data_IF_036790923552
#
_entry.id   IF_036790923552
#
_cell.length_a   1.000
_cell.length_b   1.000
_cell.length_c   1.000
_cell.angle_alpha   90.00
_cell.angle_beta   90.00
_cell.angle_gamma   90.00
#
_symmetry.space_group_name_H-M   'P 1'
#
loop_
_entity.id
_entity.type
_entity.pdbx_description
1 polymer ?
#
# COMPACT_ATOMS: atom_id res chain seq x y z
N UNK A 1 67.62 1.58 -23.79
CA UNK A 1 66.70 2.08 -23.35
C UNK A 1 65.42 1.19 -23.98
N UNK A 2 64.71 0.82 -23.40
CA UNK A 2 63.45 -0.17 -23.79
C UNK A 2 62.57 0.48 -22.70
N UNK A 3 61.49 0.73 -23.52
CA UNK A 3 59.89 1.26 -22.85
C UNK A 3 59.48 0.31 -22.90
N UNK A 4 58.65 0.01 -21.48
CA UNK A 4 57.97 -0.69 -21.25
C UNK A 4 56.24 -0.18 -21.20
N UNK A 5 55.58 -0.69 -22.72
CA UNK A 5 54.53 -0.24 -22.48
C UNK A 5 53.69 -1.03 -21.41
N UNK A 6 52.43 -0.51 -20.67
CA UNK A 6 51.68 -1.23 -19.65
C UNK A 6 50.30 -0.89 -20.53
N UNK A 7 50.05 -2.31 -20.39
CA UNK A 7 48.56 -2.76 -21.11
C UNK A 7 47.58 -2.42 -20.32
N UNK A 8 47.00 -1.05 -20.48
CA UNK A 8 45.91 -0.83 -19.36
C UNK A 8 44.46 -1.72 -19.78
N UNK A 9 44.01 -2.66 -18.68
CA UNK A 9 43.20 -3.43 -18.81
C UNK A 9 41.87 -2.62 -19.54
N UNK A 10 40.80 -2.29 -20.62
CA UNK A 10 39.67 -1.82 -20.18
C UNK A 10 38.67 -2.88 -20.03
N UNK A 11 38.40 -2.60 -19.34
CA UNK A 11 37.37 -3.15 -18.33
C UNK A 11 36.01 -3.57 -19.18
N UNK A 12 35.78 -4.79 -19.71
CA UNK A 12 34.53 -4.67 -20.89
C UNK A 12 32.95 -4.94 -20.11
N UNK A 13 32.36 -3.85 -20.54
CA UNK A 13 31.15 -3.20 -19.48
C UNK A 13 29.78 -4.15 -19.90
N UNK A 14 30.26 -4.76 -21.24
CA UNK A 14 28.82 -4.73 -22.56
C UNK A 14 27.79 -5.68 -21.85
N UNK A 15 28.20 -6.64 -20.29
CA UNK A 15 27.74 -7.60 -19.76
C UNK A 15 26.61 -7.11 -19.04
N UNK A 16 27.00 -5.64 -18.77
CA UNK A 16 26.15 -4.96 -17.92
C UNK A 16 24.71 -4.52 -18.53
N UNK A 17 25.41 -4.44 -19.53
CA UNK A 17 24.02 -3.13 -20.29
C UNK A 17 23.49 -4.30 -21.26
N UNK A 18 23.74 -5.52 -21.16
CA UNK A 18 22.90 -6.65 -22.35
C UNK A 18 21.50 -6.54 -21.22
N UNK A 19 20.06 -6.02 -22.29
CA UNK A 19 19.09 -6.27 -21.25
C UNK A 19 18.05 -7.50 -22.06
N UNK A 20 17.87 -8.63 -21.33
CA UNK A 20 17.47 -9.76 -22.20
C UNK A 20 16.48 -10.25 -22.91
N UNK A 21 15.95 -10.43 -24.20
CA UNK A 21 14.52 -10.60 -24.02
C UNK A 21 13.95 -11.33 -23.60
N UNK A 22 12.45 -10.83 -23.37
CA UNK A 22 11.60 -11.53 -22.55
C UNK A 22 11.59 -13.22 -23.49
N UNK A 23 11.93 -13.75 -22.64
CA UNK A 23 11.68 -15.35 -23.46
C UNK A 23 11.06 -16.00 -23.40
N UNK A 24 10.25 -16.06 -21.83
CA UNK A 24 9.48 -16.63 -21.17
C UNK A 24 8.26 -15.54 -20.88
N UNK A 25 6.80 -15.37 -20.73
CA UNK A 25 5.56 -15.01 -20.32
C UNK A 25 5.51 -15.65 -19.17
N UNK A 26 5.25 -14.86 -18.44
CA UNK A 26 4.73 -14.82 -16.72
C UNK A 26 3.65 -15.58 -16.82
N UNK A 27 3.42 -16.94 -16.28
CA UNK A 27 1.93 -17.62 -15.88
C UNK A 27 1.24 -17.22 -14.65
N UNK A 28 0.30 -15.95 -14.52
CA UNK A 28 0.08 -14.90 -13.88
C UNK A 28 -1.19 -16.21 -12.87
N UNK A 29 -2.05 -16.57 -13.71
CA UNK A 29 -2.64 -18.03 -13.31
C UNK A 29 -2.27 -19.00 -12.37
N UNK A 30 -0.97 -19.22 -12.13
CA UNK A 30 0.05 -20.17 -11.21
C UNK A 30 0.39 -19.17 -9.72
N UNK A 31 0.71 -18.21 -10.34
CA UNK A 31 0.73 -16.96 -9.38
C UNK A 31 0.10 -16.46 -7.65
N UNK A 32 -1.62 -17.51 -7.50
CA UNK A 32 -2.09 -17.42 -7.26
C UNK A 32 -3.11 -18.52 -6.31
N UNK A 33 -2.85 -18.63 -4.89
CA UNK A 33 -3.36 -20.06 -4.80
C UNK A 33 -4.71 -20.33 -4.92
N UNK A 34 -5.16 -21.48 -5.37
CA UNK A 34 -6.49 -22.09 -6.28
C UNK A 34 -6.79 -22.74 -4.97
N UNK A 35 -6.15 -23.03 -3.91
CA UNK A 35 -7.09 -23.67 -2.75
C UNK A 35 -7.38 -22.71 -1.35
N UNK A 36 -7.32 -21.72 -1.30
CA UNK A 36 -6.95 -20.27 -0.52
C UNK A 36 -8.76 -20.33 -0.10
N UNK A 37 -8.91 -20.45 0.83
CA UNK A 37 -10.19 -19.57 1.04
C UNK A 37 -10.56 -18.54 2.02
N UNK A 38 -11.24 -17.70 2.01
CA UNK A 38 -11.11 -16.95 2.76
C UNK A 38 -11.81 -17.23 4.44
N UNK A 39 -11.19 -16.88 5.31
CA UNK A 39 -11.82 -16.79 6.53
C UNK A 39 -13.05 -16.41 7.28
N UNK A 40 -13.61 -16.56 8.09
CA UNK A 40 -15.08 -16.71 8.94
C UNK A 40 -14.38 -15.01 9.50
N UNK A 41 -13.38 -14.75 9.39
CA UNK A 41 -12.16 -13.74 10.30
C UNK A 41 -13.16 -12.24 10.59
N UNK A 42 -12.98 -11.33 11.59
CA UNK A 42 -13.80 -10.19 11.29
C UNK A 42 -12.63 -9.17 10.85
N UNK A 43 -12.94 -8.32 10.12
CA UNK A 43 -12.02 -7.21 9.24
C UNK A 43 -11.33 -7.31 9.66
N UNK A 44 -11.22 -6.29 11.12
CA UNK A 44 -10.43 -5.89 12.11
C UNK A 44 -9.33 -7.25 12.49
N UNK A 45 -10.06 -8.57 12.62
CA UNK A 45 -8.73 -9.81 13.11
C UNK A 45 -8.14 -10.04 12.12
N UNK A 46 -8.72 -10.00 10.68
CA UNK A 46 -8.00 -10.01 9.29
C UNK A 46 -6.37 -8.89 9.23
N UNK A 47 -6.90 -7.72 9.84
CA UNK A 47 -5.90 -6.19 9.59
C UNK A 47 -4.80 -6.79 10.41
N UNK A 48 -4.87 -7.46 12.13
CA UNK A 48 -4.33 -7.70 12.78
C UNK A 48 -3.34 -8.92 12.45
N UNK A 49 -3.59 -9.82 11.49
CA UNK A 49 -3.37 -11.18 11.08
C UNK A 49 -2.41 -10.55 10.55
N UNK A 50 -2.56 -9.52 9.46
CA UNK A 50 -1.51 -9.34 8.39
C UNK A 50 -0.81 -8.27 8.91
N UNK A 51 -0.85 -7.44 9.90
CA UNK A 51 -0.08 -6.97 10.11
C UNK A 51 1.10 -7.34 10.68
N UNK A 52 0.67 -8.14 11.69
CA UNK A 52 1.21 -9.05 12.65
C UNK A 52 2.26 -9.98 11.63
N UNK A 53 2.27 -10.49 11.00
CA UNK A 53 3.08 -11.34 9.63
C UNK A 53 3.90 -10.10 9.07
N UNK A 54 3.48 -8.94 8.94
CA UNK A 54 4.78 -7.90 8.42
C UNK A 54 5.40 -7.95 9.53
N UNK A 55 5.42 -7.65 10.54
CA UNK A 55 6.23 -7.33 11.96
C UNK A 55 7.07 -8.33 11.61
N UNK A 56 6.60 -9.56 11.86
CA UNK A 56 7.95 -10.93 11.37
C UNK A 56 8.58 -11.03 11.00
N UNK A 57 8.47 -10.22 9.80
CA UNK A 57 10.03 -10.19 8.46
C UNK A 57 10.61 -8.78 9.54
N UNK A 58 10.62 -8.40 10.20
CA UNK A 58 11.80 -7.68 10.48
C UNK A 58 12.51 -7.38 11.89
N UNK A 59 11.12 -8.04 12.93
CA UNK A 59 11.21 -8.36 14.43
C UNK A 59 12.06 -8.70 14.51
N UNK A 60 13.18 -9.88 14.12
CA UNK A 60 14.03 -11.15 14.13
C UNK A 60 15.23 -10.73 13.80
N UNK A 61 15.63 -9.84 12.73
CA UNK A 61 16.86 -9.49 12.07
C UNK A 61 17.48 -8.30 12.94
N UNK A 62 18.70 -8.38 13.67
CA UNK A 62 19.14 -7.09 13.85
C UNK A 62 19.20 -6.06 13.11
N UNK A 63 19.56 -5.80 11.91
CA UNK A 63 18.92 -4.92 10.66
C UNK A 63 18.03 -5.26 10.06
N UNK A 64 17.42 -4.61 9.55
CA UNK A 64 16.59 -4.30 8.32
C UNK A 64 17.16 -3.50 7.45
N UNK A 65 17.11 -3.83 5.69
CA UNK A 65 17.58 -3.34 4.53
C UNK A 65 16.45 -2.49 4.44
N UNK A 66 16.60 -0.63 3.57
CA UNK A 66 15.72 -0.06 3.55
C UNK A 66 15.27 -0.44 2.80
N UNK A 67 15.05 -1.13 1.57
CA UNK A 67 14.26 -2.06 0.60
C UNK A 67 13.40 -2.89 1.25
N UNK A 68 13.31 -3.42 2.54
CA UNK A 68 12.81 -4.60 3.42
C UNK A 68 11.91 -3.26 3.98
N UNK A 69 12.42 -2.47 4.28
CA UNK A 69 11.62 -1.52 5.61
C UNK A 69 10.62 -0.88 4.57
N UNK A 70 10.94 -0.34 3.44
CA UNK A 70 10.16 0.03 2.34
C UNK A 70 8.60 -1.47 2.02
N UNK A 71 9.18 -2.27 1.75
CA UNK A 71 7.73 -3.52 1.80
C UNK A 71 7.08 -3.31 2.52
N UNK A 72 7.49 -3.44 4.16
CA UNK A 72 7.13 -3.63 5.25
C UNK A 72 5.83 -2.56 5.22
N UNK A 73 6.54 -1.16 5.25
CA UNK A 73 5.62 0.14 5.33
C UNK A 73 4.52 0.03 3.67
N UNK A 74 4.82 -0.52 2.85
CA UNK A 74 4.16 -0.43 1.47
C UNK A 74 2.60 -1.23 2.40
N UNK A 75 3.32 -2.50 2.71
CA UNK A 75 2.35 -3.57 3.35
C UNK A 75 1.18 -3.46 4.60
N UNK A 76 1.36 -2.15 5.53
CA UNK A 76 0.83 -1.90 6.12
C UNK A 76 -0.38 -1.06 5.42
N UNK A 77 -0.22 -0.65 4.23
CA UNK A 77 -0.77 0.26 4.01
C UNK A 77 -1.80 -0.66 2.79
N UNK A 78 -1.15 -1.44 2.33
CA UNK A 78 -2.36 -2.61 1.95
C UNK A 78 -3.13 -3.47 2.56
N UNK A 79 -3.13 -3.35 4.18
CA UNK A 79 -2.84 -4.04 5.17
C UNK A 79 -4.37 -3.56 5.77
N UNK A 80 -4.49 -1.51 5.63
CA UNK A 80 -4.98 -0.60 5.99
C UNK A 80 -6.30 -0.97 4.94
N UNK A 81 -6.20 -0.79 3.44
CA UNK A 81 -6.68 -0.25 2.38
C UNK A 81 -7.83 -2.26 2.21
N UNK A 82 -7.39 -3.13 2.84
CA UNK A 82 -8.04 -4.42 2.91
C UNK A 82 -8.93 -4.56 4.13
N UNK A 83 -8.48 -3.61 5.26
CA UNK A 83 -9.47 -3.13 6.09
C UNK A 83 -10.30 -2.75 5.79
N UNK A 84 -10.61 -1.50 5.44
CA UNK A 84 -11.83 -0.68 4.83
C UNK A 84 -12.38 -0.91 3.86
N UNK A 85 -11.83 -1.76 2.54
CA UNK A 85 -12.62 -3.02 2.46
C UNK A 85 -13.69 -3.76 2.26
N UNK A 86 -13.13 -4.72 3.24
CA UNK A 86 -13.70 -5.87 4.07
C UNK A 86 -14.76 -5.03 4.59
N UNK A 87 -14.51 -4.06 5.51
CA UNK A 87 -15.09 -3.33 6.76
C UNK A 87 -16.64 -2.96 5.61
N UNK A 88 -16.39 -1.94 4.70
CA UNK A 88 -17.78 -1.34 4.11
C UNK A 88 -17.98 -2.79 3.09
N UNK A 89 -17.91 -3.77 2.54
CA UNK A 89 -18.83 -4.94 2.20
C UNK A 89 -19.27 -5.66 3.60
N UNK A 90 -18.80 -5.54 4.52
CA UNK A 90 -19.31 -6.23 5.66
C UNK A 90 -20.68 -5.30 5.81
N UNK A 91 -20.64 -3.90 6.19
CA UNK A 91 -22.02 -3.39 6.51
C UNK A 91 -22.56 -3.16 5.59
N UNK A 92 -22.42 -3.06 4.38
CA UNK A 92 -24.10 -3.37 3.14
C UNK A 92 -24.65 -4.87 3.53
N UNK A 93 -23.70 -5.79 4.00
CA UNK A 93 -24.23 -7.25 3.62
C UNK A 93 -24.94 -7.37 4.45
N UNK A 94 -24.83 -6.31 5.88
CA UNK A 94 -25.48 -7.12 7.48
C UNK A 94 -26.07 -6.25 7.46
N UNK A 95 -25.98 -4.36 7.54
CA UNK A 95 -26.98 -3.29 7.45
C UNK A 95 -27.68 -2.95 6.60
N UNK A 96 -29.21 -2.94 6.34
CA UNK A 96 -30.54 -2.54 5.69
C UNK A 96 -29.92 -1.17 5.27
N UNK A 97 -29.65 -0.14 6.13
CA UNK A 97 -29.33 1.11 5.38
C UNK A 97 -28.25 1.46 4.36
N UNK A 98 -26.96 0.67 5.26
CA UNK A 98 -25.89 0.42 4.34
C UNK A 98 -26.39 0.33 2.74
N UNK A 99 -26.82 -1.10 2.71
CA UNK A 99 -27.76 -1.44 1.61
C UNK A 99 -28.13 -1.02 0.72
N UNK A 100 -28.97 0.10 1.08
CA UNK A 100 -30.03 0.99 0.77
C UNK A 100 -29.10 2.06 0.08
N UNK A 101 -28.06 2.81 0.89
CA UNK A 101 -27.51 3.70 0.13
C UNK A 101 -26.68 2.86 -1.01
N UNK A 102 -25.93 2.05 -1.00
CA UNK A 102 -25.33 1.15 -1.79
C UNK A 102 -26.22 0.97 -3.17
N UNK A 103 -27.35 0.54 -3.12
CA UNK A 103 -28.62 0.14 -4.34
C UNK A 103 -28.36 0.95 -5.43
N UNK A 104 -27.92 2.45 -5.13
CA UNK A 104 -28.05 3.02 -6.02
C UNK A 104 -26.88 3.75 -6.95
N UNK A 105 -25.63 2.44 -6.84
CA UNK A 105 -24.38 2.56 -7.38
C UNK A 105 -24.30 1.38 -8.12
N UNK A 106 -23.19 1.84 -9.55
CA UNK A 106 -23.39 1.12 -10.11
C UNK A 106 -21.73 -0.40 -10.07
N UNK A 107 -22.20 -1.19 -10.29
CA UNK A 107 -20.74 -2.01 -10.99
C UNK A 107 -20.71 -2.34 -12.46
N UNK A 108 -19.57 -2.67 -12.60
CA UNK A 108 -19.46 -3.50 -14.28
C UNK A 108 -19.92 -4.82 -14.07
N UNK A 109 -20.61 -5.00 -15.35
CA UNK A 109 -21.18 -6.49 -16.02
C UNK A 109 -20.23 -7.70 -15.47
N UNK A 110 -19.06 -7.39 -15.60
CA UNK A 110 -18.04 -8.70 -15.48
C UNK A 110 -18.09 -8.75 -13.88
N UNK A 111 -18.50 -7.93 -12.59
CA UNK A 111 -18.65 -8.03 -11.22
C UNK A 111 -19.94 -8.39 -11.56
N UNK A 112 -20.83 -8.72 -11.71
CA UNK A 112 -22.31 -8.64 -11.95
C UNK A 112 -21.80 -10.53 -12.45
N UNK A 113 -21.26 -10.60 -13.27
CA UNK A 113 -21.50 -12.03 -13.87
C UNK A 113 -20.86 -12.96 -13.40
N UNK A 114 -19.61 -12.43 -12.71
CA UNK A 114 -18.61 -13.42 -11.90
C UNK A 114 -18.28 -13.57 -10.43
N UNK A 115 -19.00 -12.10 -9.84
CA UNK A 115 -18.77 -12.33 -8.11
C UNK A 115 -19.86 -13.09 -7.84
N UNK A 116 -19.70 -13.60 -6.53
CA UNK A 116 -21.07 -13.94 -5.73
C UNK A 116 -21.54 -13.25 -4.79
N UNK A 117 -22.49 -13.20 -4.66
CA UNK A 117 -23.59 -12.55 -3.87
C UNK A 117 -22.75 -11.84 -2.52
N UNK A 118 -22.21 -12.52 -1.78
CA UNK A 118 -20.99 -11.70 -0.69
C UNK A 118 -20.35 -11.12 -1.12
N UNK A 119 -19.61 -11.52 -2.09
CA UNK A 119 -18.02 -10.61 -2.47
C UNK A 119 -18.79 -9.51 -3.81
N UNK A 120 -20.00 -9.46 -4.39
CA UNK A 120 -20.40 -8.29 -5.05
C UNK A 120 -20.33 -6.66 -4.48
N UNK A 121 -20.26 -6.71 -3.39
CA UNK A 121 -20.10 -5.18 -2.39
C UNK A 121 -18.60 -4.77 -2.65
N UNK A 122 -17.89 -6.06 -3.32
CA UNK A 122 -16.18 -5.57 -3.30
C UNK A 122 -15.94 -4.82 -4.55
N UNK A 123 -16.74 -4.91 -5.60
CA UNK A 123 -16.77 -4.26 -6.97
C UNK A 123 -17.53 -2.57 -6.91
N UNK A 124 -17.80 -2.26 -6.03
CA UNK A 124 -18.83 -1.16 -5.89
C UNK A 124 -17.15 -0.01 -5.90
N UNK A 125 -16.00 -0.67 -5.20
CA UNK A 125 -15.14 0.23 -4.46
C UNK A 125 -13.40 -0.72 -5.65
N UNK A 126 -13.91 -1.05 -6.74
CA UNK A 126 -12.49 -1.37 -7.55
C UNK A 126 -11.65 -0.11 -7.58
N UNK A 127 -12.18 0.69 -7.85
CA UNK A 127 -11.76 1.97 -8.23
C UNK A 127 -11.58 3.06 -7.69
N UNK A 128 -11.95 2.91 -6.16
CA UNK A 128 -11.47 3.29 -5.34
C UNK A 128 -10.68 3.28 -4.22
N UNK A 129 -9.43 4.63 -4.09
CA UNK A 129 -7.93 4.40 -3.53
C UNK A 129 -8.48 4.91 -2.38
N UNK A 130 -8.34 3.90 -0.85
CA UNK A 130 -7.80 4.39 0.58
C UNK A 130 -6.43 5.15 1.13
N UNK A 131 -6.04 6.36 -0.10
CA UNK A 131 -4.64 6.62 -0.62
C UNK A 131 -4.28 7.91 0.61
N UNK A 132 -5.83 8.36 1.20
CA UNK A 132 -6.14 9.50 2.21
C UNK A 132 -7.34 9.52 3.41
N UNK A 133 -7.49 10.38 3.73
CA UNK A 133 -8.46 10.22 4.78
C UNK A 133 -10.12 10.42 4.21
N UNK A 134 -9.34 11.49 3.79
CA UNK A 134 -11.08 11.76 2.72
C UNK A 134 -11.67 10.80 1.72
N UNK A 135 -10.37 10.17 1.28
CA UNK A 135 -11.39 9.22 0.47
C UNK A 135 -12.22 8.34 1.40
N UNK A 136 -11.63 7.58 2.61
CA UNK A 136 -12.39 6.93 3.25
C UNK A 136 -13.44 7.47 4.12
N UNK A 137 -13.65 8.44 4.25
CA UNK A 137 -14.93 9.28 4.69
C UNK A 137 -15.84 9.93 3.55
N UNK A 138 -15.55 10.00 2.46
CA UNK A 138 -15.90 9.56 1.32
C UNK A 138 -16.76 8.31 0.98
N UNK A 139 -15.67 7.73 1.19
CA UNK A 139 -16.23 5.93 0.54
C UNK A 139 -17.62 5.76 2.16
N UNK A 140 -17.43 6.07 3.48
CA UNK A 140 -18.52 5.65 4.29
C UNK A 140 -19.78 6.47 3.94
N UNK A 141 -19.77 8.00 3.63
CA UNK A 141 -20.64 8.51 3.55
C UNK A 141 -21.25 8.10 1.87
N UNK A 142 -20.68 7.67 1.34
CA UNK A 142 -21.17 7.51 0.20
C UNK A 142 -21.71 5.98 -0.37
N UNK A 143 -21.02 5.29 0.33
CA UNK A 143 -21.68 3.79 0.23
C UNK A 143 -22.19 2.76 1.67
N UNK A 144 -22.04 3.99 3.02
CA UNK A 144 -22.60 3.69 4.26
C UNK A 144 -23.67 4.79 4.56
N UNK A 145 -23.62 5.84 4.00
CA UNK A 145 -24.39 6.71 4.68
C UNK A 145 -24.32 7.19 5.96
N UNK A 146 -22.72 7.33 6.66
CA UNK A 146 -22.08 7.50 7.52
C UNK A 146 -21.51 8.60 7.42
N UNK A 147 -21.08 9.64 8.35
CA UNK A 147 -20.56 11.25 7.94
C UNK A 147 -19.56 10.39 9.31
N UNK A 148 -18.39 9.89 8.40
CA UNK A 148 -17.28 9.74 9.67
C UNK A 148 -16.34 10.58 10.88
N UNK A 149 -17.05 11.19 11.92
CA UNK A 149 -16.22 12.03 13.21
C UNK A 149 -15.45 11.47 13.33
N UNK A 150 -13.87 11.75 12.72
CA UNK A 150 -12.18 11.70 12.92
C UNK A 150 -11.75 12.47 13.91
N UNK A 151 -11.58 12.24 15.01
CA UNK A 151 -10.37 12.83 15.47
C UNK A 151 -9.46 13.59 14.64
N UNK A 152 -8.68 15.09 14.51
CA UNK A 152 -8.33 15.91 13.80
C UNK A 152 -6.70 15.15 13.70
N UNK A 153 -6.19 15.11 14.76
CA UNK A 153 -5.05 14.46 14.96
C UNK A 153 -4.59 13.48 14.19
N UNK A 154 -5.65 11.79 14.51
CA UNK A 154 -5.45 10.96 13.56
C UNK A 154 -5.81 11.43 12.38
N UNK A 155 -6.56 12.29 11.91
CA UNK A 155 -6.52 12.15 10.40
C UNK A 155 -5.58 12.75 9.66
N UNK A 156 -4.77 14.23 10.29
CA UNK A 156 -3.44 14.19 9.64
C UNK A 156 -2.40 13.39 10.09
N UNK A 157 -2.21 12.64 11.18
CA UNK A 157 -1.48 11.72 10.93
C UNK A 157 -1.54 10.42 9.98
N UNK A 158 -2.38 10.39 9.73
CA UNK A 158 -2.71 9.28 8.80
C UNK A 158 -2.39 9.69 7.17
N UNK A 159 -2.55 10.95 7.15
CA UNK A 159 -2.37 11.89 6.13
C UNK A 159 -0.95 11.72 5.47
N UNK A 160 -0.30 11.87 6.89
CA UNK A 160 1.37 12.05 6.44
C UNK A 160 1.39 10.83 5.72
N UNK A 161 1.57 10.02 6.52
CA UNK A 161 1.64 8.09 6.08
C UNK A 161 1.48 8.21 4.90
N UNK A 162 0.17 8.58 4.63
CA UNK A 162 0.11 8.35 3.14
C UNK A 162 0.45 9.55 2.18
N UNK A 163 1.28 10.52 2.32
CA UNK A 163 2.24 11.14 1.90
C UNK A 163 3.55 10.36 1.76
N UNK A 164 4.29 9.60 2.75
CA UNK A 164 5.12 8.74 2.90
C UNK A 164 5.07 7.84 1.89
N UNK A 165 3.97 7.21 1.74
CA UNK A 165 3.19 6.17 0.94
C UNK A 165 3.50 6.34 -0.70
N UNK A 166 3.20 8.25 -1.25
CA UNK A 166 3.63 8.54 -2.45
C UNK A 166 4.25 8.19 -2.39
N UNK A 167 5.65 8.65 -1.58
CA UNK A 167 6.91 8.76 -1.79
C UNK A 167 7.38 7.41 -2.54
N UNK A 168 6.90 6.10 -1.56
CA UNK A 168 7.49 4.83 -1.32
C UNK A 168 7.46 4.36 -2.98
N UNK A 169 5.74 4.86 -3.35
CA UNK A 169 5.36 4.12 -4.86
C UNK A 169 5.52 5.13 -5.73
N UNK A 170 6.01 6.17 -5.68
CA UNK A 170 6.03 6.91 -6.69
C UNK A 170 7.39 7.24 -6.45
N UNK A 171 8.46 7.21 -7.54
CA UNK A 171 10.23 7.97 -7.31
C UNK A 171 11.05 6.89 -5.78
N UNK A 172 10.67 6.07 -6.04
CA UNK A 172 11.36 5.27 -5.36
C UNK A 172 12.08 5.57 -3.97
N UNK A 173 11.05 6.45 -3.08
CA UNK A 173 11.04 7.11 -1.99
C UNK A 173 11.36 8.25 -1.67
N UNK A 174 12.15 9.30 -3.02
CA UNK A 174 12.61 10.20 -2.95
C UNK A 174 11.36 11.44 -2.84
N UNK A 175 11.40 12.55 -2.10
CA UNK A 175 10.70 13.50 -1.47
C UNK A 175 10.55 14.52 -2.50
N UNK A 176 9.18 14.68 -3.44
CA UNK A 176 8.77 15.64 -4.28
C UNK A 176 8.10 16.67 -3.71
N UNK A 177 8.52 18.01 -4.26
CA UNK A 177 7.79 18.91 -4.14
C UNK A 177 6.53 18.99 -3.41
N UNK A 178 5.28 18.50 -4.11
CA UNK A 178 3.79 18.67 -3.87
C UNK A 178 3.86 17.60 -2.40
N UNK A 179 4.53 16.61 -2.36
CA UNK A 179 4.12 16.09 -0.99
C UNK A 179 5.07 16.80 0.44
N UNK A 180 6.35 17.26 -0.14
CA UNK A 180 6.70 17.96 0.81
C UNK A 180 5.79 19.45 1.41
N UNK A 181 4.98 20.18 0.21
CA UNK A 181 4.30 21.22 0.62
C UNK A 181 3.33 20.20 1.73
N UNK A 182 2.32 19.36 1.13
CA UNK A 182 1.45 18.37 2.37
C UNK A 182 2.17 18.43 3.58
N UNK A 183 3.22 17.84 4.06
CA UNK A 183 3.91 17.53 5.18
C UNK A 183 4.52 18.59 5.58
N UNK A 184 5.18 19.67 5.23
CA UNK A 184 5.21 21.30 5.89
C UNK A 184 6.51 21.57 4.82
N UNK A 185 6.55 22.62 4.41
CA UNK A 185 7.93 23.30 3.27
C UNK A 185 8.82 23.45 4.15
N UNK A 186 8.17 24.29 5.14
CA UNK A 186 9.61 25.16 5.94
C UNK A 186 10.55 23.85 6.92
N UNK A 187 10.16 22.69 7.16
CA UNK A 187 10.65 21.87 8.01
C UNK A 187 11.06 20.99 6.97
N UNK A 188 11.00 20.82 5.18
CA UNK A 188 11.29 19.62 4.33
C UNK A 188 11.92 20.25 2.88
N UNK A 189 11.84 21.89 3.06
CA UNK A 189 12.72 22.37 1.83
C UNK A 189 14.12 21.57 1.48
N UNK A 190 14.91 21.08 3.01
CA UNK A 190 16.29 20.71 2.31
C UNK A 190 16.57 19.10 2.15
N UNK A 191 15.26 18.83 2.29
CA UNK A 191 15.18 17.11 1.86
C UNK A 191 14.36 16.41 0.59
N UNK A 192 14.19 17.81 -0.40
CA UNK A 192 13.63 17.06 -1.51
C UNK A 192 15.23 16.69 -2.34
N UNK A 193 14.11 15.69 -3.29
CA UNK A 193 15.04 14.59 -3.96
C UNK A 193 15.17 13.49 -3.05
N UNK A 194 15.82 13.72 -2.08
CA UNK A 194 16.40 12.76 -0.28
C UNK A 194 15.77 11.57 -0.51
N UNK A 195 16.25 9.99 -0.33
CA UNK A 195 15.06 9.35 -0.37
C UNK A 195 14.56 9.37 1.44
N UNK A 196 13.65 9.08 1.41
CA UNK A 196 13.16 8.09 2.47
C UNK A 196 13.65 6.91 3.52
N UNK A 197 14.79 7.16 4.27
CA UNK A 197 14.87 6.22 5.48
C UNK A 197 14.17 5.57 6.43
N UNK A 198 13.87 4.13 6.23
CA UNK A 198 12.84 4.03 7.04
C UNK A 198 14.05 2.82 7.57
N UNK A 199 13.97 2.54 9.14
CA UNK A 199 14.67 2.08 10.16
C UNK A 199 13.72 0.65 11.09
N UNK A 200 13.48 0.34 11.98
CA UNK A 200 13.00 -0.29 12.99
C UNK A 200 11.77 0.31 13.44
N UNK A 201 12.70 1.30 14.27
CA UNK A 201 11.99 2.55 14.94
C UNK A 201 11.04 3.39 14.59
N UNK A 202 11.38 3.82 12.90
CA UNK A 202 10.45 4.31 12.33
C UNK A 202 9.22 3.39 11.94
N UNK A 203 9.64 1.82 11.74
CA UNK A 203 8.40 0.93 11.23
C UNK A 203 7.52 0.32 12.73
N UNK A 204 7.96 0.64 14.05
CA UNK A 204 7.35 0.49 14.88
C UNK A 204 6.10 1.49 15.36
N UNK A 205 7.12 3.05 15.30
CA UNK A 205 6.16 4.14 15.33
C UNK A 205 4.97 3.96 14.17
N UNK A 206 5.20 3.89 12.94
CA UNK A 206 4.10 3.78 11.98
C UNK A 206 2.87 2.78 12.38
N UNK A 207 3.68 1.59 12.49
CA UNK A 207 2.65 0.23 12.94
C UNK A 207 2.27 0.76 13.70
N UNK A 208 2.41 1.06 15.15
CA UNK A 208 1.63 1.81 15.94
C UNK A 208 0.39 2.61 15.92
N UNK A 209 0.84 3.80 15.33
CA UNK A 209 -0.11 4.69 14.66
C UNK A 209 -1.09 4.17 13.87
N UNK A 210 -0.77 3.18 12.69
CA UNK A 210 -1.82 3.12 11.94
C UNK A 210 -2.60 2.00 12.53
N UNK A 211 -2.86 1.50 14.02
CA UNK A 211 -2.85 0.52 14.66
C UNK A 211 -4.26 1.14 15.95
N UNK A 212 -3.83 2.38 16.58
CA UNK A 212 -4.85 2.91 17.14
C UNK A 212 -5.87 3.84 16.84
#
# INVERSE_FOLDING_TARGET
>A
MSASNQTVSTADYSAIVAVPAITTPVSTERLFDRNYKENGDSPIDQFLKNSNALNLLWLNGDNISRELATVAFLGYMSAVESYVRSLVRGLILIDPHSLKVAEEKNITFGAALHHSKQLLPEALMDEYSFVHSGNIKETFKGLIGIDLSLDERVVKEFDKICQLRHCCVHRFGKLGAKNAMKLGLNTHNSLFEKPLILGKDELNLIAGNIRS
#
